data_IF_445258986777
#
_entry.id   IF_445258986777
#
_cell.length_a   1.000
_cell.length_b   1.000
_cell.length_c   1.000
_cell.angle_alpha   90.00
_cell.angle_beta   90.00
_cell.angle_gamma   90.00
#
_symmetry.space_group_name_H-M   'P 1'
#
loop_
_entity.id
_entity.type
_entity.pdbx_description
1 polymer ?
#
# COMPACT_ATOMS: atom_id res chain seq x y z
N UNK A 1 -15.43 8.68 -7.79
CA UNK A 1 -14.92 9.02 -6.55
C UNK A 1 -14.63 8.66 -5.59
N UNK A 2 -15.29 7.91 -5.03
CA UNK A 2 -15.43 7.36 -3.88
C UNK A 2 -14.31 6.35 -3.18
N UNK A 3 -13.89 5.66 -4.70
CA UNK A 3 -13.39 4.36 -4.17
C UNK A 3 -11.69 4.70 -4.49
N UNK A 4 -11.34 5.80 -4.94
CA UNK A 4 -9.83 6.51 -4.61
C UNK A 4 -9.74 6.76 -2.97
N UNK A 5 -10.67 7.51 -2.68
CA UNK A 5 -10.79 8.44 -1.45
C UNK A 5 -10.69 6.99 -0.35
N UNK A 6 -11.67 6.04 -0.42
CA UNK A 6 -11.26 4.63 0.20
C UNK A 6 -9.76 3.90 0.52
N UNK A 7 -9.69 3.77 -1.13
CA UNK A 7 -8.47 2.91 -1.01
C UNK A 7 -7.08 4.72 -0.49
N UNK A 8 -6.91 5.74 -1.04
CA UNK A 8 -6.16 6.13 0.13
C UNK A 8 -6.25 6.13 1.54
N UNK A 9 -7.57 6.19 2.20
CA UNK A 9 -7.40 5.64 3.69
C UNK A 9 -6.90 4.38 3.94
N UNK A 10 -6.95 3.54 3.43
CA UNK A 10 -6.53 2.12 3.39
C UNK A 10 -5.01 2.15 3.59
N UNK A 11 -4.44 3.12 2.73
CA UNK A 11 -2.87 3.10 2.08
C UNK A 11 -1.60 3.85 3.84
N UNK A 12 -3.03 5.30 3.97
CA UNK A 12 -2.69 5.72 4.81
C UNK A 12 -2.65 4.45 6.71
N UNK A 13 -4.00 3.87 6.14
CA UNK A 13 -3.79 2.71 7.67
C UNK A 13 -2.65 1.71 7.45
N UNK A 14 -2.64 1.36 6.00
CA UNK A 14 -1.32 0.45 6.03
C UNK A 14 0.13 0.69 6.91
N UNK A 15 0.30 2.38 5.89
CA UNK A 15 1.21 2.84 6.60
C UNK A 15 1.70 3.10 8.32
N UNK A 16 0.21 3.03 9.14
CA UNK A 16 0.22 3.59 10.87
C UNK A 16 0.49 1.84 11.18
N UNK A 17 0.09 1.27 10.47
CA UNK A 17 0.62 -0.38 11.28
C UNK A 17 1.96 -0.96 11.00
N UNK A 18 2.21 -0.13 9.75
CA UNK A 18 3.87 -0.30 9.63
C UNK A 18 4.98 0.15 9.86
N UNK A 19 4.35 1.78 10.53
CA UNK A 19 5.35 2.54 11.19
C UNK A 19 5.32 2.15 12.65
N UNK A 20 3.64 1.32 13.32
CA UNK A 20 3.69 0.76 14.73
C UNK A 20 4.79 -0.18 14.75
N UNK A 21 4.88 -0.80 13.77
CA UNK A 21 5.85 -2.54 13.96
C UNK A 21 4.70 -3.66 14.42
N UNK A 22 3.64 -3.09 14.39
CA UNK A 22 2.82 -4.38 14.10
C UNK A 22 2.49 -5.23 13.01
N UNK A 23 3.12 -4.85 11.88
CA UNK A 23 3.73 -5.47 10.70
C UNK A 23 4.82 -4.89 9.33
N UNK A 24 5.65 -5.93 9.71
CA UNK A 24 6.54 -6.02 8.86
C UNK A 24 7.10 -5.35 7.48
N UNK A 25 5.81 -6.19 6.79
CA UNK A 25 5.15 -5.84 5.42
C UNK A 25 4.17 -5.23 4.85
N UNK A 26 4.49 -4.57 3.49
CA UNK A 26 3.18 -3.65 3.48
C UNK A 26 1.58 -4.91 2.92
N UNK A 27 1.94 -6.27 2.78
CA UNK A 27 0.56 -6.68 2.22
C UNK A 27 -0.06 -7.02 3.92
N UNK A 28 0.36 -7.57 4.45
CA UNK A 28 0.25 -7.94 5.53
C UNK A 28 -0.57 -6.91 6.47
N UNK A 29 -0.02 -5.63 5.93
CA UNK A 29 -0.63 -4.10 7.00
C UNK A 29 -1.71 -3.88 6.48
N UNK A 30 -1.85 -3.93 4.62
CA UNK A 30 -3.30 -4.10 4.05
C UNK A 30 -4.43 -5.04 3.95
N UNK A 31 -3.69 -6.48 4.49
CA UNK A 31 -4.03 -7.72 4.71
C UNK A 31 -5.41 -7.72 6.00
N UNK A 32 -4.74 -7.33 6.89
CA UNK A 32 -4.92 -6.61 8.75
C UNK A 32 -6.05 -5.92 8.47
N UNK A 33 -6.48 -4.82 7.43
CA UNK A 33 -7.51 -4.15 7.32
C UNK A 33 -8.60 -5.14 7.09
N UNK A 34 -8.61 -6.25 7.29
CA UNK A 34 -10.04 -7.16 6.41
C UNK A 34 -11.68 -6.65 7.31
N UNK A 35 -11.07 -6.66 8.75
CA UNK A 35 -12.83 -5.29 9.57
C UNK A 35 -12.71 -4.53 8.72
N UNK A 36 -12.17 -3.65 8.31
CA UNK A 36 -12.08 -2.07 8.20
C UNK A 36 -12.62 -2.35 6.61
N UNK A 37 -12.08 -2.60 5.80
CA UNK A 37 -12.47 -2.69 4.28
C UNK A 37 -12.80 -3.75 3.29
N UNK A 38 -13.70 -3.75 2.59
CA UNK A 38 -14.21 -4.77 1.59
C UNK A 38 -12.99 -5.24 0.76
N UNK A 39 -13.45 -6.88 0.65
CA UNK A 39 -12.46 -7.61 -0.47
C UNK A 39 -11.87 -6.23 -1.34
N UNK A 40 -12.94 -6.48 -1.91
CA UNK A 40 -12.30 -5.39 -3.79
C UNK A 40 -11.39 -4.06 -3.37
N UNK A 41 -11.92 -3.47 -2.00
CA UNK A 41 -10.95 -2.12 -1.74
C UNK A 41 -9.72 -2.45 -1.27
N UNK A 42 -9.33 -3.69 -0.88
CA UNK A 42 -7.99 -4.03 -0.14
C UNK A 42 -7.44 -4.65 -1.48
N UNK A 43 -8.08 -5.38 -2.30
CA UNK A 43 -7.31 -5.62 -3.83
C UNK A 43 -6.87 -4.08 -4.70
N UNK A 44 -7.66 -3.42 -5.06
CA UNK A 44 -7.55 -2.39 -5.19
C UNK A 44 -6.24 -1.32 -4.89
N UNK A 45 -6.25 -1.55 -3.10
CA UNK A 45 -4.69 -0.89 -2.45
C UNK A 45 -3.89 -1.53 -3.00
N UNK A 46 -3.72 -3.16 -2.98
CA UNK A 46 -2.67 -3.88 -3.23
C UNK A 46 -2.40 -3.17 -5.15
N UNK A 47 -3.05 -3.53 -5.83
CA UNK A 47 -2.89 -2.98 -7.55
C UNK A 47 -2.25 -1.48 -7.45
N UNK A 48 -2.65 -0.58 -6.29
CA UNK A 48 -2.24 0.76 -6.31
C UNK A 48 -0.38 0.62 -5.77
N UNK A 49 -0.13 -0.34 -5.01
CA UNK A 49 1.32 -0.51 -4.29
C UNK A 49 2.25 -1.17 -4.93
N UNK A 50 1.26 -2.04 -6.03
CA UNK A 50 1.98 -2.83 -7.18
C UNK A 50 2.55 -2.37 -8.55
N UNK A 51 1.66 -1.32 -9.08
CA UNK A 51 1.93 -0.18 -9.98
C UNK A 51 2.95 0.57 -9.29
N UNK A 52 2.80 1.34 -8.16
CA UNK A 52 4.19 1.81 -7.57
C UNK A 52 5.41 1.39 -8.10
N UNK A 53 5.68 -0.09 -7.20
CA UNK A 53 6.82 -0.89 -6.76
C UNK A 53 7.53 -0.97 -8.56
N UNK A 54 6.22 -1.21 -9.45
CA UNK A 54 6.47 -1.57 -10.93
C UNK A 54 7.11 0.05 -11.66
N UNK A 55 6.65 1.22 -11.63
CA UNK A 55 7.47 2.61 -12.04
C UNK A 55 8.56 3.10 -11.40
N UNK A 56 8.64 2.57 -10.12
CA UNK A 56 9.80 2.97 -9.13
C UNK A 56 10.98 2.02 -9.20
N UNK A 57 11.10 0.64 -10.05
CA UNK A 57 12.00 -0.70 -10.18
C UNK A 57 11.23 -1.31 -11.31
N UNK A 58 11.93 -1.68 -12.76
CA UNK A 58 11.46 -2.93 -13.43
C UNK A 58 10.88 -4.00 -12.73
N UNK A 59 10.57 -4.85 -13.26
CA UNK A 59 10.30 -6.14 -12.93
C UNK A 59 10.01 -6.58 -11.85
N UNK A 60 9.46 -5.88 -10.54
CA UNK A 60 9.59 -5.83 -9.16
C UNK A 60 8.83 -7.25 -8.97
N UNK A 61 8.94 -8.50 -8.52
CA UNK A 61 8.61 -9.40 -8.11
C UNK A 61 7.55 -9.06 -6.84
N UNK A 62 6.09 -10.16 -6.55
CA UNK A 62 5.74 -9.78 -5.28
C UNK A 62 6.97 -10.43 -4.13
N UNK A 63 7.47 -10.90 -4.11
CA UNK A 63 8.30 -11.52 -3.01
C UNK A 63 9.16 -10.45 -2.75
N UNK A 64 9.62 -9.50 -3.76
CA UNK A 64 10.98 -8.33 -2.66
C UNK A 64 10.05 -7.19 -2.36
N UNK A 65 8.21 -7.40 -2.31
CA UNK A 65 7.75 -6.70 -1.30
C UNK A 65 7.61 -7.52 0.21
N UNK A 66 7.24 -8.57 0.41
CA UNK A 66 7.32 -9.03 1.24
C UNK A 66 8.66 -9.18 1.58
N UNK A 67 9.78 -9.27 1.62
CA UNK A 67 11.14 -9.36 1.91
C UNK A 67 11.57 -7.71 1.75
N UNK A 68 10.78 -6.76 2.00
CA UNK A 68 11.27 -5.74 2.03
C UNK A 68 11.34 -5.11 3.68
N UNK A 69 12.56 -4.16 3.68
CA UNK A 69 12.91 -4.01 5.24
C UNK A 69 11.24 -2.39 5.27
N UNK A 70 11.20 -2.86 7.15
CA UNK A 70 10.71 -1.93 6.76
C UNK A 70 10.56 -0.69 6.54
N UNK A 71 11.74 -0.21 6.40
CA UNK A 71 11.90 1.03 5.60
C UNK A 71 11.65 1.23 4.33
N UNK A 72 11.79 0.16 3.31
CA UNK A 72 11.48 0.23 2.17
C UNK A 72 9.80 0.24 2.01
N UNK A 73 9.14 -0.51 2.89
CA UNK A 73 7.72 -0.48 3.10
C UNK A 73 7.35 0.68 2.69
N UNK A 74 7.80 1.01 3.87
CA UNK A 74 7.19 2.86 4.11
C UNK A 74 7.44 3.76 3.15
N UNK A 75 8.38 3.63 2.55
CA UNK A 75 8.50 4.17 1.39
C UNK A 75 8.12 4.21 0.60
N UNK A 76 8.21 2.82 0.16
CA UNK A 76 6.98 2.24 -0.79
C UNK A 76 5.50 2.92 -0.65
N UNK A 77 4.85 2.96 0.36
CA UNK A 77 3.60 3.01 0.87
C UNK A 77 3.40 4.45 0.87
N UNK A 78 4.50 5.31 1.52
CA UNK A 78 4.54 7.03 0.82
C UNK A 78 4.39 7.23 -0.50
N UNK A 79 5.17 6.51 -1.48
CA UNK A 79 5.10 6.66 -3.01
C UNK A 79 3.64 6.66 -3.37
N UNK A 80 3.16 5.28 -3.32
CA UNK A 80 1.89 4.89 -3.76
C UNK A 80 0.78 6.22 -3.29
N UNK A 81 1.05 6.74 -1.65
CA UNK A 81 0.08 7.63 -1.25
C UNK A 81 0.19 8.68 -1.87
N UNK A 82 1.40 9.81 -2.21
CA UNK A 82 1.67 10.90 -3.11
C UNK A 82 1.30 10.65 -4.80
N UNK A 83 1.40 9.18 -5.19
CA UNK A 83 1.23 9.34 -6.54
C UNK A 83 -0.69 9.06 -6.47
N UNK A 84 -1.51 8.51 -5.88
CA UNK A 84 -2.65 8.81 -5.52
C UNK A 84 -3.48 9.70 -5.59
N UNK A 85 -2.86 10.65 -4.86
CA UNK A 85 -2.87 12.23 -4.10
C UNK A 85 -2.63 13.05 -5.39
N UNK A 86 -1.99 12.90 -6.12
CA UNK A 86 -1.41 13.60 -7.37
C UNK A 86 -2.07 13.79 -8.54
N UNK A 87 -2.79 11.96 -8.43
CA UNK A 87 -4.26 11.87 -9.37
C UNK A 87 -5.83 12.29 -9.10
N UNK A 88 -5.85 12.67 -8.21
CA UNK A 88 -7.18 13.09 -7.61
C UNK A 88 -7.26 14.97 -8.05
N UNK A 89 -6.14 15.58 -7.99
CA UNK A 89 -6.41 16.96 -8.71
C UNK A 89 -5.83 17.11 -9.81
#
# INVERSE_FOLDING_TARGET
>A
MDNQTTVLNILKKARDLVNSGYHADVLEAISALKADASGPKRDLAYYAVLETAAEGRGEVGLSDLSAASRDAAMALLDATIRRMTSKLH
#
